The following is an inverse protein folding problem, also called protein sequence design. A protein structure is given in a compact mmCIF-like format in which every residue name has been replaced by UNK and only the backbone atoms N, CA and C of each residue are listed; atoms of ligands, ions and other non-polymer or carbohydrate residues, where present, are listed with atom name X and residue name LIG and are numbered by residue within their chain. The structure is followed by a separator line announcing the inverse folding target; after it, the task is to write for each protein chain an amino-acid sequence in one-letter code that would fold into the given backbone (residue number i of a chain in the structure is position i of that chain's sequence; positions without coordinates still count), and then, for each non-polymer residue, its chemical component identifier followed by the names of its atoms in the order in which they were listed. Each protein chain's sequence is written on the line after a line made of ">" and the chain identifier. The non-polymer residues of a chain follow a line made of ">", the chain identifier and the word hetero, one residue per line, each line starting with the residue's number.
data_IF_397909834120
#
_entry.id   IF_397909834120
#
_cell.length_a   1.000
_cell.length_b   1.000
_cell.length_c   1.000
_cell.angle_alpha   90.00
_cell.angle_beta   90.00
_cell.angle_gamma   90.00
#
_symmetry.space_group_name_H-M   'P 1'
#
loop_
_entity.id
_entity.type
_entity.pdbx_description
1 polymer ?
#
# COMPACT_ATOMS: atom_id res chain seq x y z
N UNK A 1 -5.03 13.06 -26.18
CA UNK A 1 -5.72 12.09 -25.05
C UNK A 1 -7.13 12.95 -25.10
N UNK A 2 -8.45 12.06 -25.01
CA UNK A 2 -9.67 12.87 -25.24
C UNK A 2 -10.43 12.50 -24.03
N UNK A 3 -10.81 13.68 -23.13
CA UNK A 3 -11.72 13.94 -21.82
C UNK A 3 -12.60 14.27 -21.89
N UNK A 4 -13.29 13.63 -21.06
CA UNK A 4 -15.03 14.18 -20.74
C UNK A 4 -15.13 13.57 -19.48
N UNK A 5 -16.07 14.50 -18.66
CA UNK A 5 -16.97 14.31 -16.96
C UNK A 5 -17.98 14.83 -17.49
N UNK A 6 -18.84 14.08 -16.21
CA UNK A 6 -19.87 14.63 -16.11
C UNK A 6 -19.78 15.28 -14.94
N UNK A 7 -20.99 15.66 -14.51
CA UNK A 7 -21.71 16.77 -13.33
C UNK A 7 -20.72 16.08 -11.88
N UNK A 8 -20.04 16.16 -10.85
CA UNK A 8 -19.35 15.93 -9.97
C UNK A 8 -20.38 15.66 -9.16
N UNK A 9 -22.01 16.36 -9.09
CA UNK A 9 -22.50 16.71 -8.23
C UNK A 9 -23.79 15.81 -8.43
N UNK A 10 -23.72 15.00 -9.55
CA UNK A 10 -24.57 14.08 -9.73
C UNK A 10 -24.83 12.93 -9.12
N UNK A 11 -26.01 12.40 -8.89
CA UNK A 11 -25.99 11.22 -8.10
C UNK A 11 -25.97 9.88 -9.06
N UNK A 12 -25.35 8.69 -8.74
CA UNK A 12 -25.42 7.60 -9.48
C UNK A 12 -26.34 7.38 -10.87
N UNK A 13 -27.33 7.40 -10.03
CA UNK A 13 -28.73 7.22 -11.63
C UNK A 13 -28.54 8.73 -12.62
N UNK A 14 -27.84 9.56 -11.97
CA UNK A 14 -27.83 10.49 -13.58
C UNK A 14 -27.03 10.56 -13.73
N UNK A 15 -25.85 9.81 -13.64
CA UNK A 15 -24.33 9.28 -14.02
C UNK A 15 -25.04 8.32 -15.01
N UNK A 16 -25.54 7.36 -14.80
CA UNK A 16 -25.87 6.02 -15.31
C UNK A 16 -26.69 6.75 -16.64
N UNK A 17 -28.03 7.93 -16.49
CA UNK A 17 -28.62 7.86 -17.48
C UNK A 17 -27.97 8.62 -18.51
N UNK A 18 -27.06 9.61 -17.95
CA UNK A 18 -25.96 10.45 -19.18
C UNK A 18 -25.24 9.01 -20.12
N UNK A 19 -24.90 7.94 -19.62
CA UNK A 19 -23.99 6.58 -20.22
C UNK A 19 -25.03 6.11 -21.20
N UNK A 20 -25.83 6.00 -20.44
CA UNK A 20 -27.54 5.68 -21.71
C UNK A 20 -27.57 6.67 -22.73
N UNK A 21 -27.47 7.77 -22.20
CA UNK A 21 -28.10 8.62 -23.38
C UNK A 21 -26.86 9.11 -24.52
N UNK A 22 -26.02 8.58 -24.03
CA UNK A 22 -24.81 8.50 -24.73
C UNK A 22 -23.76 7.00 -25.51
N UNK A 23 -24.76 6.33 -25.81
CA UNK A 23 -24.21 5.08 -25.95
C UNK A 23 -23.13 4.89 -27.01
N UNK A 24 -22.48 5.92 -27.51
CA UNK A 24 -21.67 6.08 -28.69
C UNK A 24 -20.79 7.07 -28.50
N UNK A 25 -19.42 6.72 -28.55
CA UNK A 25 -18.12 7.99 -28.17
C UNK A 25 -18.36 8.87 -28.83
N UNK A 26 -19.02 9.05 -30.10
CA UNK A 26 -19.19 10.23 -30.91
C UNK A 26 -20.43 11.34 -30.77
N UNK A 27 -21.69 11.17 -29.70
CA UNK A 27 -22.25 11.82 -29.31
C UNK A 27 -21.76 12.65 -27.94
N UNK A 28 -20.57 11.79 -27.15
CA UNK A 28 -19.93 12.45 -25.97
C UNK A 28 -19.53 13.76 -26.20
N UNK A 29 -19.54 14.98 -25.95
CA UNK A 29 -18.35 16.49 -25.86
C UNK A 29 -17.36 15.93 -25.31
N UNK A 30 -15.90 15.47 -25.77
CA UNK A 30 -14.94 15.35 -26.14
C UNK A 30 -14.22 16.45 -26.08
N UNK A 31 -13.39 16.79 -24.52
CA UNK A 31 -12.26 17.35 -24.60
C UNK A 31 -10.63 17.09 -25.15
N UNK A 32 -9.91 17.61 -26.25
CA UNK A 32 -8.51 17.41 -26.10
C UNK A 32 -7.97 17.76 -24.96
N UNK A 33 -7.01 16.50 -24.41
CA UNK A 33 -5.87 17.05 -23.15
C UNK A 33 -4.41 17.09 -23.78
N UNK A 34 -3.51 18.08 -23.44
CA UNK A 34 -2.08 17.40 -23.47
C UNK A 34 -1.68 16.97 -22.07
N UNK A 35 -1.02 16.12 -21.23
CA UNK A 35 -0.74 15.54 -20.21
C UNK A 35 0.79 16.31 -19.88
N UNK A 36 0.83 17.06 -18.96
CA UNK A 36 2.19 17.69 -19.18
C UNK A 36 3.70 16.65 -18.76
N UNK A 37 4.32 17.48 -18.43
CA UNK A 37 5.99 16.44 -18.35
C UNK A 37 5.93 15.43 -17.17
N UNK A 38 4.70 15.35 -16.31
CA UNK A 38 4.93 14.79 -15.30
C UNK A 38 3.43 13.42 -15.49
N UNK A 39 2.92 13.25 -16.41
CA UNK A 39 2.00 12.66 -16.76
C UNK A 39 0.86 13.17 -15.95
N UNK A 40 0.48 14.40 -15.92
CA UNK A 40 -0.70 14.75 -15.00
C UNK A 40 -1.78 15.48 -16.07
N UNK A 41 -2.73 14.71 -16.18
CA UNK A 41 -3.84 14.81 -17.29
C UNK A 41 -4.61 15.90 -17.48
N UNK A 42 -5.30 16.32 -16.00
CA UNK A 42 -5.74 17.59 -15.47
C UNK A 42 -5.08 18.64 -14.86
N UNK A 43 -4.59 19.48 -15.72
CA UNK A 43 -3.64 20.50 -15.43
C UNK A 43 -4.30 21.97 -15.55
N UNK A 44 -5.48 22.56 -15.46
CA UNK A 44 -6.36 23.40 -16.07
C UNK A 44 -6.25 24.18 -15.04
N UNK A 45 -5.34 25.43 -14.43
CA UNK A 45 -5.43 26.45 -13.98
C UNK A 45 -4.22 26.26 -12.62
N UNK A 46 -3.58 24.78 -12.48
CA UNK A 46 -2.98 25.11 -11.24
C UNK A 46 -0.85 25.18 -11.84
N UNK A 47 -0.89 24.71 -13.37
CA UNK A 47 0.56 24.45 -13.23
C UNK A 47 1.44 25.66 -13.47
N UNK A 48 1.36 26.47 -13.18
CA UNK A 48 2.20 27.59 -12.37
C UNK A 48 2.22 27.92 -11.58
N UNK A 49 1.60 27.91 -10.83
CA UNK A 49 1.44 28.49 -9.45
C UNK A 49 1.69 26.83 -8.54
N UNK A 50 1.52 25.91 -9.05
CA UNK A 50 1.85 24.54 -8.17
C UNK A 50 3.44 24.26 -8.16
N UNK A 51 4.10 25.27 -9.44
CA UNK A 51 5.62 24.74 -9.19
C UNK A 51 6.11 25.92 -8.64
N UNK A 52 5.78 26.84 -8.11
CA UNK A 52 6.14 27.73 -7.07
C UNK A 52 5.38 27.49 -5.73
N UNK A 53 4.82 26.66 -5.26
CA UNK A 53 4.72 25.81 -4.23
C UNK A 53 5.95 24.89 -3.51
N UNK A 54 6.53 26.00 -2.45
CA UNK A 54 7.17 24.54 -1.20
C UNK A 54 6.47 23.74 -1.00
N UNK A 55 7.42 22.74 -1.70
CA UNK A 55 7.50 20.96 -1.65
C UNK A 55 7.48 20.64 -0.40
N UNK A 56 5.92 19.90 0.11
CA UNK A 56 6.05 19.46 1.44
C UNK A 56 7.39 18.60 1.89
N UNK A 57 7.81 17.58 0.75
CA UNK A 57 8.86 17.01 1.16
C UNK A 57 9.50 16.22 0.00
N UNK A 58 10.68 16.41 0.29
CA UNK A 58 11.32 14.93 -1.36
C UNK A 58 11.75 13.93 -0.97
N UNK A 59 12.20 12.98 -2.13
CA UNK A 59 12.13 11.66 -1.60
C UNK A 59 13.94 12.11 -1.60
N UNK A 60 14.88 12.65 -2.30
CA UNK A 60 16.24 13.18 -2.12
C UNK A 60 16.62 13.82 -0.89
N UNK A 61 15.90 14.78 -0.36
CA UNK A 61 16.18 15.35 1.46
C UNK A 61 16.22 13.75 2.10
N UNK A 62 14.99 13.21 1.94
CA UNK A 62 14.91 11.78 2.91
C UNK A 62 15.84 11.26 2.85
N UNK A 63 16.49 10.99 1.55
CA UNK A 63 17.59 9.99 1.70
C UNK A 63 18.92 10.61 1.81
N UNK A 64 19.52 11.83 1.78
CA UNK A 64 20.58 12.46 1.89
C UNK A 64 20.59 13.07 3.15
N UNK A 65 19.26 13.14 4.00
CA UNK A 65 19.26 13.79 5.32
C UNK A 65 20.33 15.56 5.29
N UNK A 66 20.25 16.05 4.05
CA UNK A 66 21.32 17.18 3.87
C UNK A 66 19.54 18.11 3.97
N UNK A 67 20.37 19.59 4.43
CA UNK A 67 19.48 20.73 4.03
C UNK A 67 19.80 21.10 2.48
N UNK A 68 19.25 20.48 1.59
CA UNK A 68 20.00 21.44 0.14
C UNK A 68 18.37 21.82 -0.61
N UNK A 69 17.33 21.16 0.01
CA UNK A 69 15.84 21.95 -0.50
C UNK A 69 15.04 22.22 0.31
N UNK A 70 14.35 23.53 0.01
CA UNK A 70 12.88 24.27 0.67
C UNK A 70 12.04 22.93 0.78
N UNK A 71 12.18 22.67 1.80
CA UNK A 71 10.80 22.06 2.46
C UNK A 71 10.42 21.93 3.30
N UNK A 72 8.88 21.83 3.37
CA UNK A 72 8.17 22.21 5.11
C UNK A 72 8.54 20.84 5.96
N UNK A 73 8.52 19.77 5.56
CA UNK A 73 8.85 18.50 6.01
C UNK A 73 10.08 17.70 5.86
N UNK A 74 11.14 17.79 7.24
CA UNK A 74 12.87 17.66 6.52
C UNK A 74 12.42 15.85 6.83
N UNK A 75 11.90 15.29 7.95
CA UNK A 75 11.53 14.39 7.62
C UNK A 75 10.21 13.46 8.19
N UNK A 76 9.62 12.57 7.46
CA UNK A 76 8.56 12.53 7.14
C UNK A 76 8.60 10.30 6.92
N UNK A 77 7.19 9.77 7.42
CA UNK A 77 6.96 8.46 6.62
C UNK A 77 5.71 8.68 6.51
N UNK A 78 5.41 7.12 6.24
CA UNK A 78 4.01 6.48 5.93
C UNK A 78 3.96 6.33 7.04
N UNK A 79 4.07 6.04 7.85
CA UNK A 79 3.63 5.33 9.42
C UNK A 79 3.90 3.69 9.05
N UNK A 80 3.11 3.27 10.24
CA UNK A 80 3.24 1.89 10.06
C UNK A 80 2.83 0.94 8.62
N UNK A 81 3.42 -0.15 7.69
CA UNK A 81 2.83 -0.39 6.83
C UNK A 81 2.97 -1.49 6.62
N UNK A 82 1.82 -2.69 6.93
CA UNK A 82 2.11 -4.84 7.52
C UNK A 82 2.18 -4.76 6.08
N UNK A 83 0.99 -4.80 5.39
CA UNK A 83 0.41 -5.44 4.27
C UNK A 83 -0.23 -6.84 4.42
N UNK A 84 -0.59 -6.75 5.86
CA UNK A 84 -0.94 -8.11 6.21
C UNK A 84 -1.69 -7.83 7.75
N UNK A 85 -2.81 -6.90 7.49
CA UNK A 85 -3.21 -6.08 8.56
C UNK A 85 -3.96 -7.18 9.23
N UNK A 86 -4.77 -7.95 8.84
CA UNK A 86 -6.04 -8.87 8.91
C UNK A 86 -5.05 -9.86 10.28
N UNK A 87 -4.01 -10.29 10.02
CA UNK A 87 -2.80 -11.03 10.90
C UNK A 87 -2.35 -10.00 11.37
N UNK A 88 -1.88 -8.97 11.85
CA UNK A 88 -1.28 -8.73 12.65
C UNK A 88 -1.95 -7.34 13.62
N UNK A 89 -3.10 -6.68 13.49
CA UNK A 89 -3.90 -6.31 14.06
C UNK A 89 -5.23 -6.84 14.50
N UNK A 90 -5.70 -6.59 15.94
CA UNK A 90 -6.95 -6.85 16.75
C UNK A 90 -7.25 -5.82 17.32
N UNK A 91 -8.35 -6.21 17.62
CA UNK A 91 -8.97 -5.12 18.92
C UNK A 91 -8.55 -5.99 20.50
N UNK A 92 -8.39 -7.51 20.57
CA UNK A 92 -7.79 -8.63 21.27
C UNK A 92 -7.11 -9.19 21.18
N UNK A 93 -6.03 -8.48 22.19
CA UNK A 93 -4.37 -9.48 22.42
C UNK A 93 -4.63 -10.77 22.09
N UNK A 94 -5.51 -11.63 23.21
CA UNK A 94 -5.48 -12.96 22.86
C UNK A 94 -5.85 -13.35 21.42
N UNK A 95 -6.87 -12.90 20.63
CA UNK A 95 -6.72 -12.76 19.16
C UNK A 95 -5.87 -12.59 18.29
N UNK A 96 -5.35 -11.74 18.73
CA UNK A 96 -4.08 -11.34 17.85
C UNK A 96 -3.24 -12.24 18.10
N UNK A 97 -2.59 -12.42 19.40
CA UNK A 97 -1.33 -13.38 19.47
C UNK A 97 -2.08 -15.21 19.02
N UNK A 98 -3.49 -15.06 18.64
CA UNK A 98 -3.34 -16.76 18.21
C UNK A 98 -3.01 -16.66 16.74
N UNK A 99 -3.72 -15.27 16.02
CA UNK A 99 -3.52 -14.97 14.63
C UNK A 99 -1.77 -15.03 14.14
N UNK A 100 -1.47 -14.22 14.68
CA UNK A 100 0.38 -14.15 14.52
C UNK A 100 0.74 -15.77 14.38
N UNK A 101 0.63 -16.51 15.64
CA UNK A 101 1.22 -17.45 16.15
C UNK A 101 0.34 -18.36 14.64
N UNK A 102 -0.65 -18.89 14.29
CA UNK A 102 -0.98 -19.39 13.03
C UNK A 102 -0.04 -19.13 12.20
N UNK A 103 0.15 -17.61 12.23
CA UNK A 103 0.60 -17.07 10.52
C UNK A 103 2.41 -17.00 10.93
N UNK A 104 3.09 -17.00 11.82
CA UNK A 104 4.09 -17.42 11.85
C UNK A 104 4.46 -18.97 11.86
N UNK A 105 3.83 -19.90 12.83
CA UNK A 105 3.93 -21.54 11.79
C UNK A 105 3.47 -21.35 10.92
N UNK A 106 3.18 -21.22 9.51
CA UNK A 106 2.74 -21.45 8.28
C UNK A 106 3.83 -20.67 7.45
N UNK A 107 4.49 -19.57 8.03
CA UNK A 107 5.89 -19.02 7.35
C UNK A 107 7.28 -19.51 7.86
N UNK A 108 7.16 -20.11 9.20
CA UNK A 108 8.17 -20.95 9.20
C UNK A 108 8.47 -21.96 8.66
N UNK A 109 7.14 -22.52 8.96
CA UNK A 109 7.25 -23.99 7.76
C UNK A 109 7.42 -23.49 6.39
N UNK A 110 7.27 -22.49 6.10
CA UNK A 110 7.82 -22.40 4.38
C UNK A 110 9.21 -22.15 4.21
N UNK A 111 9.71 -21.41 5.38
CA UNK A 111 10.81 -21.43 5.59
C UNK A 111 12.29 -22.26 5.60
N UNK A 112 11.62 -23.57 6.34
CA UNK A 112 11.94 -24.54 6.68
C UNK A 112 12.10 -25.90 5.19
N UNK A 113 11.08 -25.52 4.36
CA UNK A 113 11.05 -26.18 3.54
C UNK A 113 11.79 -25.79 2.68
N UNK A 114 11.79 -24.15 2.18
CA UNK A 114 12.45 -23.73 1.22
C UNK A 114 14.34 -23.62 1.72
N UNK A 115 14.49 -23.77 2.72
CA UNK A 115 15.95 -24.27 3.08
C UNK A 115 16.20 -25.50 3.30
N UNK A 116 15.27 -26.79 2.61
CA UNK A 116 16.19 -27.83 2.64
C UNK A 116 15.76 -28.42 1.03
N UNK A 117 15.57 -26.95 0.20
CA UNK A 117 15.69 -27.77 -1.48
C UNK A 117 16.89 -27.64 -1.74
N UNK A 118 17.35 -28.26 -2.66
CA UNK A 118 18.58 -28.56 -3.78
C UNK A 118 18.64 -27.24 -4.85
N UNK A 119 17.56 -27.45 -5.34
CA UNK A 119 17.05 -26.80 -6.55
C UNK A 119 16.07 -25.60 -6.02
N UNK A 120 16.36 -24.38 -6.01
CA UNK A 120 15.23 -23.41 -5.71
C UNK A 120 14.45 -23.03 -6.91
N UNK A 121 13.17 -22.97 -7.15
CA UNK A 121 12.42 -22.54 -8.40
C UNK A 121 12.14 -20.82 -7.86
N UNK A 122 10.82 -20.38 -8.64
CA UNK A 122 11.05 -19.12 -8.47
C UNK A 122 9.92 -19.43 -7.07
N UNK A 123 10.20 -18.06 -6.47
CA UNK A 123 9.61 -17.94 -5.07
C UNK A 123 8.20 -17.97 -4.98
N UNK A 124 7.48 -16.90 -6.28
CA UNK A 124 6.09 -16.81 -6.31
C UNK A 124 5.52 -18.45 -6.64
N UNK A 125 6.45 -19.66 -7.35
CA UNK A 125 5.83 -20.65 -7.68
C UNK A 125 6.41 -21.65 -6.44
N UNK A 126 6.65 -21.36 -5.84
CA UNK A 126 6.89 -21.98 -4.17
C UNK A 126 5.75 -21.75 -3.26
N UNK A 127 5.69 -20.81 -3.35
CA UNK A 127 4.52 -20.41 -2.01
C UNK A 127 3.56 -20.79 -2.41
N UNK A 128 2.62 -20.95 -1.13
CA UNK A 128 1.29 -21.24 -1.47
C UNK A 128 0.01 -20.13 -1.30
N UNK A 129 -0.46 -19.43 -2.05
CA UNK A 129 -1.38 -18.37 -1.77
C UNK A 129 -2.43 -18.84 -0.93
N UNK A 130 -2.62 -18.80 0.49
CA UNK A 130 -3.45 -19.15 1.13
C UNK A 130 -4.36 -18.02 1.77
N UNK A 131 -5.24 -17.38 1.68
CA UNK A 131 -5.09 -16.00 2.12
C UNK A 131 -5.75 -16.60 3.63
N UNK A 132 -6.19 -17.66 4.07
CA UNK A 132 -7.08 -17.95 5.29
C UNK A 132 -5.84 -18.33 5.95
N UNK A 133 -4.40 -18.38 5.71
CA UNK A 133 -3.67 -18.33 6.97
C UNK A 133 -2.34 -17.71 6.48
N UNK A 134 -2.18 -16.82 5.53
CA UNK A 134 -1.01 -16.16 4.76
C UNK A 134 -1.26 -15.53 3.99
N UNK A 135 -0.83 -14.02 4.19
CA UNK A 135 -1.08 -13.31 3.07
C UNK A 135 0.68 -12.40 2.89
N UNK A 136 1.12 -13.40 1.67
CA UNK A 136 2.86 -13.05 1.25
C UNK A 136 2.36 -11.75 0.49
N UNK A 137 3.43 -10.96 1.28
CA UNK A 137 4.05 -9.89 0.68
C UNK A 137 5.45 -9.64 -0.41
N UNK A 138 6.25 -9.12 -1.09
CA UNK A 138 7.01 -8.74 -1.29
C UNK A 138 8.36 -8.83 -0.44
N UNK A 139 8.28 -8.23 0.81
CA UNK A 139 9.44 -8.54 2.11
C UNK A 139 9.77 -9.65 2.81
N UNK A 140 8.07 -10.45 2.72
CA UNK A 140 7.92 -11.60 3.62
C UNK A 140 8.46 -12.40 2.72
N UNK A 141 8.25 -12.36 1.14
CA UNK A 141 9.08 -13.39 0.44
C UNK A 141 10.41 -13.79 0.52
N UNK A 142 10.52 -12.22 -0.03
CA UNK A 142 12.34 -12.00 0.53
C UNK A 142 12.97 -12.16 1.43
N UNK A 143 12.47 -12.27 2.82
CA UNK A 143 12.69 -12.91 3.77
C UNK A 143 13.15 -14.22 3.98
N UNK A 144 11.97 -14.86 3.66
CA UNK A 144 11.79 -16.63 3.41
C UNK A 144 13.04 -16.72 2.30
N UNK A 145 13.03 -16.35 1.16
CA UNK A 145 14.29 -16.51 0.53
C UNK A 145 15.48 -16.51 1.44
N UNK A 146 16.22 -15.46 2.32
CA UNK A 146 16.98 -14.89 2.88
C UNK A 146 17.02 -16.87 4.58
N UNK A 147 16.27 -16.92 4.50
CA UNK A 147 15.83 -18.41 5.31
C UNK A 147 15.88 -17.55 6.77
N UNK A 148 15.02 -16.63 6.72
CA UNK A 148 14.76 -16.13 8.63
C UNK A 148 13.55 -16.62 8.72
N UNK A 149 14.03 -16.66 9.95
CA UNK A 149 12.66 -17.21 10.81
C UNK A 149 12.17 -16.21 11.96
N UNK A 150 10.88 -16.15 12.15
CA UNK A 150 9.86 -15.22 12.69
C UNK A 150 9.90 -15.60 14.22
N UNK A 151 9.47 -14.81 15.26
CA UNK A 151 9.30 -15.38 16.21
C UNK A 151 8.19 -14.66 16.76
N UNK A 152 7.35 -14.85 17.91
CA UNK A 152 6.21 -14.79 18.64
C UNK A 152 7.04 -14.06 20.27
N UNK A 153 6.85 -12.62 20.18
CA UNK A 153 7.25 -12.13 21.56
C UNK A 153 5.89 -11.37 21.78
N UNK A 154 5.17 -11.81 23.21
CA UNK A 154 4.17 -10.24 23.71
C UNK A 154 4.76 -9.08 23.53
N UNK A 155 5.66 -9.01 23.78
CA UNK A 155 6.85 -7.50 24.12
C UNK A 155 6.98 -6.41 23.05
N UNK A 156 6.60 -7.65 21.59
CA UNK A 156 6.15 -6.62 20.26
C UNK A 156 4.62 -6.48 20.03
N UNK A 157 3.61 -6.31 20.88
CA UNK A 157 2.78 -6.41 20.76
C UNK A 157 2.66 -4.96 21.63
N UNK A 158 2.14 -3.73 20.34
CA UNK A 158 1.74 -2.37 20.64
C UNK A 158 0.27 -2.02 20.76
N UNK A 159 0.18 -0.88 21.35
CA UNK A 159 -1.27 -0.20 21.21
C UNK A 159 -0.74 0.66 19.79
N UNK A 160 -2.10 0.76 18.92
CA UNK A 160 -1.43 1.09 17.74
C UNK A 160 -2.61 2.37 17.41
N UNK A 161 -2.61 3.58 16.38
CA UNK A 161 -3.96 3.82 16.11
C UNK A 161 -3.82 3.29 14.48
N UNK A 162 -5.11 2.51 14.12
CA UNK A 162 -4.84 1.78 13.06
C UNK A 162 -5.82 2.05 11.53
N UNK A 163 -6.35 3.18 12.08
CA UNK A 163 -7.05 4.24 11.21
C UNK A 163 -7.61 5.73 12.03
N UNK A 164 -7.83 6.81 11.28
CA UNK A 164 -8.27 7.89 11.93
C UNK A 164 -9.60 6.95 12.94
N UNK A 165 -9.63 7.54 13.72
CA UNK A 165 -10.67 6.99 14.98
C UNK A 165 -10.99 5.67 15.59
N UNK A 166 -9.62 4.99 15.38
CA UNK A 166 -9.65 3.54 16.01
C UNK A 166 -8.11 3.53 16.23
N UNK A 167 -8.40 2.39 17.31
CA UNK A 167 -6.97 1.64 18.18
C UNK A 167 -7.14 0.64 17.99
N UNK A 168 -6.44 -0.48 18.05
CA UNK A 168 -6.18 -1.69 17.89
C UNK A 168 -4.43 -1.72 18.20
N UNK A 169 -4.43 -3.03 18.46
CA UNK A 169 -3.47 -3.88 19.18
C UNK A 169 -2.57 -4.00 17.95
N UNK A 170 -1.19 -4.35 17.64
CA UNK A 170 -0.48 -4.49 16.33
C UNK A 170 0.94 -5.15 17.01
N UNK A 171 0.99 -6.43 16.06
CA UNK A 171 2.26 -7.21 16.73
C UNK A 171 3.31 -6.61 15.93
N UNK A 172 4.20 -5.85 16.54
CA UNK A 172 5.14 -4.71 15.62
C UNK A 172 6.19 -5.49 15.47
N UNK A 173 6.32 -6.17 14.59
CA UNK A 173 8.07 -6.49 14.38
C UNK A 173 8.04 -6.57 12.97
N UNK A 174 9.27 -6.91 12.60
CA UNK A 174 10.56 -6.69 11.29
C UNK A 174 9.63 -7.62 10.29
N UNK A 175 9.48 -8.88 10.27
CA UNK A 175 9.41 -9.43 9.53
C UNK A 175 7.56 -10.00 9.25
N UNK A 176 7.38 -9.90 11.03
CA UNK A 176 5.83 -9.94 10.44
C UNK A 176 4.26 -8.56 10.27
#
# INVERSE_FOLDING_TARGET
>A
FYYARVDEFWRKEQKYKFLEQHDHYLTVNWQEITPNKNHIWLTNGLQNEFEDFIALGSKEQKATGQEAESVIFKTFSNGVKTNRDIWVYNFSISELAANVYKTIEVYNDHVLKWNSLTEKPKIDDFVSYDDSKISWSRDLKLDLERCKLAQFSEEKIRLSLYRPFSIKYLFFDRIM
#
